data_IF_366509161775
#
_entry.id   IF_366509161775
#
_cell.length_a   1.000
_cell.length_b   1.000
_cell.length_c   1.000
_cell.angle_alpha   90.00
_cell.angle_beta   90.00
_cell.angle_gamma   90.00
#
_symmetry.space_group_name_H-M   'P 1'
#
loop_
_entity.id
_entity.type
_entity.pdbx_description
1 polymer ?
#
# COMPACT_ATOMS: atom_id res chain seq x y z
N UNK A 1 10.76 -43.05 -5.29
CA UNK A 1 9.89 -43.02 -4.40
C UNK A 1 8.78 -42.31 -5.20
N UNK A 2 7.39 -42.86 -5.36
CA UNK A 2 6.40 -42.60 -6.08
C UNK A 2 5.92 -41.11 -5.32
N UNK A 3 5.81 -39.84 -6.40
CA UNK A 3 5.62 -38.51 -5.50
C UNK A 3 4.39 -38.44 -6.27
N UNK A 4 3.29 -38.14 -5.29
CA UNK A 4 1.67 -38.53 -5.71
C UNK A 4 1.28 -36.66 -6.27
N UNK A 5 0.59 -36.62 -7.00
CA UNK A 5 0.53 -35.21 -7.57
C UNK A 5 -0.51 -34.92 -6.69
N UNK A 6 -0.70 -35.63 -5.60
CA UNK A 6 -1.64 -34.90 -4.14
C UNK A 6 -0.98 -34.33 -2.89
N UNK A 7 0.44 -34.43 -2.87
CA UNK A 7 1.61 -34.00 -1.73
C UNK A 7 1.38 -32.79 -1.58
N UNK A 8 0.90 -32.12 -3.01
CA UNK A 8 0.93 -30.12 -2.68
C UNK A 8 -0.62 -29.63 -3.16
N UNK A 9 -0.79 -29.24 -2.53
CA UNK A 9 -2.51 -28.27 -2.52
C UNK A 9 -2.75 -27.23 -1.95
N UNK A 10 -3.10 -25.96 -2.43
CA UNK A 10 -3.68 -24.95 -1.58
C UNK A 10 -5.00 -25.01 -1.56
N UNK A 11 -5.05 -25.23 -0.17
CA UNK A 11 -6.10 -25.38 0.65
C UNK A 11 -6.76 -23.91 1.31
N UNK A 12 -8.26 -23.33 1.10
CA UNK A 12 -8.69 -22.60 1.35
C UNK A 12 -8.58 -22.12 2.88
N UNK A 13 -7.99 -21.23 3.52
CA UNK A 13 -7.75 -20.54 4.81
C UNK A 13 -8.75 -20.22 5.40
N UNK A 14 -9.73 -20.22 5.28
CA UNK A 14 -11.43 -20.11 5.63
C UNK A 14 -11.59 -21.60 6.74
N UNK A 15 -11.84 -22.24 5.08
CA UNK A 15 -12.15 -23.59 5.75
C UNK A 15 -10.84 -24.45 6.66
N UNK A 16 -9.84 -24.23 6.66
CA UNK A 16 -8.81 -24.52 7.30
C UNK A 16 -8.67 -23.94 8.47
N UNK A 17 -9.12 -22.81 8.96
CA UNK A 17 -9.03 -22.42 10.32
C UNK A 17 -10.77 -22.43 10.76
N UNK A 18 -11.57 -23.71 10.43
CA UNK A 18 -12.88 -23.85 10.50
C UNK A 18 -13.85 -22.55 10.89
N UNK A 19 -13.27 -21.04 10.43
CA UNK A 19 -13.93 -20.41 10.20
C UNK A 19 -15.27 -19.74 9.79
N UNK A 20 -15.90 -20.69 8.73
CA UNK A 20 -17.46 -20.45 8.29
C UNK A 20 -17.44 -21.27 7.62
N UNK A 21 -18.48 -21.41 6.46
CA UNK A 21 -19.58 -22.18 5.56
C UNK A 21 -18.49 -22.77 4.57
N UNK A 22 -17.42 -22.47 4.43
CA UNK A 22 -17.18 -23.70 3.19
C UNK A 22 -17.20 -24.48 3.60
N UNK A 23 -17.02 -25.65 2.19
CA UNK A 23 -17.15 -26.62 2.35
C UNK A 23 -15.33 -27.16 2.08
N UNK A 24 -15.20 -28.39 1.96
CA UNK A 24 -13.80 -29.00 1.93
C UNK A 24 -13.43 -28.86 0.64
N UNK A 25 -12.94 -27.78 0.19
CA UNK A 25 -11.99 -27.89 -1.35
C UNK A 25 -11.10 -27.32 -0.96
N UNK A 26 -9.98 -27.55 -2.77
CA UNK A 26 -8.72 -27.48 -2.54
C UNK A 26 -8.47 -27.21 -4.24
N UNK A 27 -7.30 -26.39 -4.28
CA UNK A 27 -6.56 -26.59 -5.87
C UNK A 27 -5.62 -27.30 -5.52
N UNK A 28 -5.56 -27.89 -6.70
CA UNK A 28 -4.02 -28.90 -7.08
C UNK A 28 -3.13 -28.08 -7.70
N UNK A 29 -1.69 -28.35 -6.80
CA UNK A 29 -0.53 -27.61 -7.06
C UNK A 29 -0.51 -27.24 -8.64
N UNK A 30 -0.23 -28.99 -9.01
CA UNK A 30 0.20 -29.24 -10.50
C UNK A 30 -1.22 -28.52 -11.54
N UNK A 31 -2.72 -28.12 -11.18
CA UNK A 31 -3.31 -27.58 -12.15
C UNK A 31 -2.93 -25.82 -12.10
N UNK A 32 -2.85 -25.54 -10.96
CA UNK A 32 -2.05 -23.86 -11.38
C UNK A 32 -0.63 -23.42 -12.16
N UNK A 33 -0.22 -24.84 -11.40
CA UNK A 33 1.40 -24.99 -12.36
C UNK A 33 1.19 -24.82 -13.80
N UNK A 34 -0.03 -25.54 -14.69
CA UNK A 34 -0.20 -25.91 -16.11
C UNK A 34 -0.85 -24.69 -16.55
N UNK A 35 -1.75 -24.02 -15.70
CA UNK A 35 -2.62 -22.86 -16.34
C UNK A 35 -1.25 -21.99 -16.37
N UNK A 36 -0.21 -21.44 -15.02
CA UNK A 36 0.81 -20.15 -15.46
C UNK A 36 1.51 -20.66 -16.50
N UNK A 37 2.01 -21.83 -16.49
CA UNK A 37 2.61 -22.51 -17.69
C UNK A 37 2.12 -22.49 -19.09
N UNK A 38 1.03 -22.07 -19.54
CA UNK A 38 0.72 -21.94 -20.54
C UNK A 38 0.12 -20.21 -20.62
N UNK A 39 0.13 -19.76 -19.61
CA UNK A 39 -0.40 -18.31 -19.62
C UNK A 39 1.17 -17.56 -20.34
N UNK A 40 2.40 -17.72 -19.47
CA UNK A 40 3.69 -17.23 -20.12
C UNK A 40 4.23 -18.11 -21.32
N UNK A 41 3.65 -19.08 -21.61
CA UNK A 41 3.96 -19.58 -23.03
C UNK A 41 3.38 -18.49 -23.75
N UNK A 42 1.80 -18.21 -23.91
CA UNK A 42 1.03 -17.76 -24.94
C UNK A 42 1.84 -16.10 -24.69
N UNK A 43 1.88 -15.36 -23.21
CA UNK A 43 2.46 -14.10 -23.27
C UNK A 43 4.20 -13.87 -24.28
N UNK A 44 5.09 -14.97 -23.94
CA UNK A 44 5.67 -15.06 -24.67
C UNK A 44 5.71 -15.69 -26.47
N UNK A 45 4.77 -16.00 -26.63
CA UNK A 45 4.90 -16.15 -28.21
C UNK A 45 4.29 -14.79 -28.53
N UNK A 46 3.05 -14.40 -27.89
CA UNK A 46 2.38 -12.67 -28.31
C UNK A 46 4.04 -11.65 -28.46
N UNK A 47 4.30 -11.54 -27.65
CA UNK A 47 5.91 -10.36 -27.42
C UNK A 47 6.76 -10.64 -28.76
N UNK A 48 6.93 -12.18 -29.11
CA UNK A 48 7.30 -12.72 -30.12
C UNK A 48 7.05 -12.51 -31.68
N UNK A 49 6.17 -12.68 -31.87
CA UNK A 49 5.00 -12.16 -32.74
C UNK A 49 4.62 -11.01 -33.02
N UNK A 50 4.13 -9.86 -32.33
CA UNK A 50 3.94 -8.86 -32.84
C UNK A 50 4.40 -7.86 -31.07
N UNK A 51 5.97 -7.63 -31.13
CA UNK A 51 6.72 -7.18 -30.87
C UNK A 51 6.21 -5.50 -30.15
N UNK A 52 5.50 -4.94 -31.22
CA UNK A 52 5.21 -3.61 -31.15
C UNK A 52 4.15 -3.33 -30.51
N UNK A 53 2.60 -4.26 -30.88
CA UNK A 53 1.38 -4.50 -29.75
C UNK A 53 2.08 -4.49 -28.44
N UNK A 54 2.83 -5.42 -27.92
CA UNK A 54 3.20 -5.90 -26.93
C UNK A 54 3.79 -4.83 -25.90
N UNK A 55 4.84 -3.89 -26.81
CA UNK A 55 5.39 -3.02 -26.52
C UNK A 55 4.17 -2.01 -25.68
N UNK A 56 3.65 -1.75 -27.04
CA UNK A 56 2.47 -0.56 -26.43
C UNK A 56 1.66 -1.08 -25.17
N UNK A 57 1.00 -2.21 -25.03
CA UNK A 57 0.38 -2.90 -23.93
C UNK A 57 1.23 -2.75 -22.67
N UNK A 58 2.65 -3.08 -22.69
CA UNK A 58 3.51 -2.95 -21.36
C UNK A 58 3.41 -1.92 -21.24
N UNK A 59 3.46 -0.59 -22.36
CA UNK A 59 3.60 0.88 -22.28
C UNK A 59 2.64 1.52 -20.86
N UNK A 60 1.07 0.91 -21.41
CA UNK A 60 -0.14 1.13 -21.55
C UNK A 60 -0.58 0.73 -19.77
N UNK A 61 0.48 -0.92 -19.53
CA UNK A 61 0.07 -1.06 -18.34
C UNK A 61 0.90 -0.73 -17.24
N UNK A 62 1.92 -0.22 -17.88
CA UNK A 62 3.18 0.73 -16.89
C UNK A 62 2.64 1.65 -16.53
N UNK A 63 2.15 3.04 -17.60
CA UNK A 63 1.26 3.96 -16.85
C UNK A 63 0.38 4.34 -15.73
N UNK A 64 -0.86 3.42 -16.68
CA UNK A 64 -1.72 2.76 -15.89
C UNK A 64 -1.22 2.64 -13.79
N UNK A 65 -0.55 1.90 -14.51
CA UNK A 65 0.04 1.85 -13.07
C UNK A 65 0.64 2.55 -11.51
N UNK A 66 1.43 3.45 -12.73
CA UNK A 66 2.17 4.53 -12.47
C UNK A 66 1.30 5.89 -12.28
N UNK A 67 0.00 5.62 -13.33
CA UNK A 67 -1.12 6.86 -12.46
C UNK A 67 -1.64 6.31 -10.75
N UNK A 68 -2.08 5.21 -10.99
CA UNK A 68 -2.70 4.47 -10.16
C UNK A 68 -1.60 4.92 -8.63
N UNK A 69 -0.67 4.63 -9.14
CA UNK A 69 0.64 4.50 -7.47
C UNK A 69 0.61 6.08 -7.14
N UNK A 70 0.69 7.56 -8.80
CA UNK A 70 0.41 8.57 -8.25
C UNK A 70 -1.17 9.29 -7.37
N UNK A 71 -2.32 8.86 -7.94
CA UNK A 71 -3.12 8.71 -7.23
C UNK A 71 -2.73 8.67 -5.70
N UNK A 72 -2.86 7.16 -5.17
CA UNK A 72 -2.66 6.72 -4.15
C UNK A 72 -1.64 7.61 -3.41
N UNK A 73 -0.95 7.79 -3.53
CA UNK A 73 0.04 8.68 -2.99
C UNK A 73 -0.04 10.66 -2.61
N UNK A 74 -0.80 10.54 -3.64
CA UNK A 74 -1.88 11.77 -3.19
C UNK A 74 -2.35 11.63 -2.40
N UNK A 75 -3.42 10.59 -2.44
CA UNK A 75 -4.71 10.71 -1.00
C UNK A 75 -4.07 10.01 0.14
N UNK A 76 -3.04 9.78 0.40
CA UNK A 76 -1.80 9.86 1.57
C UNK A 76 -1.34 10.74 1.72
N UNK A 77 -0.50 11.79 1.29
CA UNK A 77 -0.35 12.86 1.15
C UNK A 77 -1.01 13.84 1.93
N UNK A 78 -2.25 14.16 1.22
CA UNK A 78 -3.84 15.23 1.87
C UNK A 78 -3.87 14.67 3.37
N UNK A 79 -4.07 13.00 3.56
CA UNK A 79 -4.18 12.72 4.82
C UNK A 79 -3.65 12.92 5.71
N UNK A 80 -2.25 13.01 5.42
CA UNK A 80 -1.57 13.15 6.65
C UNK A 80 -1.03 14.49 6.64
N UNK A 81 -1.36 15.42 5.85
CA UNK A 81 -1.69 17.29 5.70
C UNK A 81 -2.53 17.46 6.61
N UNK A 82 -3.76 16.80 6.54
CA UNK A 82 -4.70 16.54 7.12
C UNK A 82 -4.66 16.95 8.79
N UNK A 83 -3.71 15.60 8.73
CA UNK A 83 -3.64 15.02 10.42
C UNK A 83 -3.01 16.32 11.52
N UNK A 84 -1.27 16.84 9.99
CA UNK A 84 -0.92 17.76 10.28
C UNK A 84 -1.36 19.19 10.88
N UNK A 85 -2.47 19.22 10.12
CA UNK A 85 -3.09 20.42 10.54
C UNK A 85 -3.67 20.58 11.93
N UNK A 86 -4.53 19.45 11.99
CA UNK A 86 -5.40 19.12 12.96
C UNK A 86 -4.48 19.24 14.59
N UNK A 87 -2.84 18.23 14.50
CA UNK A 87 -2.21 18.50 15.58
C UNK A 87 -1.41 19.47 15.75
N UNK A 88 -1.63 20.44 14.57
CA UNK A 88 -1.11 22.15 14.88
C UNK A 88 -1.88 22.93 16.06
N UNK A 89 -3.44 23.07 15.44
CA UNK A 89 -5.12 23.52 16.16
C UNK A 89 -4.93 22.87 17.81
N UNK A 90 -4.40 21.34 18.15
CA UNK A 90 -4.66 20.79 19.14
C UNK A 90 -3.59 21.58 20.44
N UNK A 91 -2.11 21.17 19.68
CA UNK A 91 -1.37 21.62 20.53
C UNK A 91 -1.38 23.29 20.86
N UNK A 92 -1.97 24.29 19.45
CA UNK A 92 -2.11 25.91 20.15
C UNK A 92 -3.28 25.87 20.98
N UNK A 93 -4.21 25.10 20.92
CA UNK A 93 -5.29 25.03 21.92
C UNK A 93 -4.47 24.13 23.42
N UNK A 94 -3.70 23.66 23.33
CA UNK A 94 -3.08 22.95 25.15
C UNK A 94 -2.45 23.87 25.69
N UNK A 95 -1.76 24.85 24.54
CA UNK A 95 -0.37 25.73 24.95
C UNK A 95 -1.53 27.12 25.75
N UNK A 96 -2.70 27.13 24.83
CA UNK A 96 -3.59 28.48 25.37
C UNK A 96 -4.50 27.61 26.83
N UNK A 97 -4.71 26.48 26.77
CA UNK A 97 -5.37 26.17 28.22
C UNK A 97 -4.43 25.88 29.50
N UNK A 98 -2.78 25.97 29.48
CA UNK A 98 -1.92 25.61 30.09
C UNK A 98 -1.76 27.05 30.39
N UNK A 99 -1.71 28.01 29.56
CA UNK A 99 -1.16 29.55 29.89
C UNK A 99 -2.59 30.04 31.14
N UNK A 100 -3.46 29.10 30.71
CA UNK A 100 -4.57 30.07 31.58
C UNK A 100 -4.54 28.97 33.06
N UNK A 101 -3.72 28.32 33.11
CA UNK A 101 -3.80 27.59 34.39
C UNK A 101 -4.68 25.96 34.65
N UNK A 102 -5.58 25.74 33.30
CA UNK A 102 -6.49 24.66 33.66
C UNK A 102 -5.97 23.47 33.49
N UNK A 103 -4.81 23.46 33.01
CA UNK A 103 -3.67 22.38 32.38
C UNK A 103 -1.95 22.35 33.80
N UNK A 104 -2.20 21.12 34.20
CA UNK A 104 -1.10 21.02 35.33
C UNK A 104 0.64 21.01 34.06
N UNK A 105 1.43 21.60 34.79
CA UNK A 105 2.79 21.49 33.42
C UNK A 105 2.78 19.92 33.52
N UNK A 106 2.58 18.65 34.10
CA UNK A 106 3.40 17.86 33.82
C UNK A 106 2.04 17.21 32.84
N UNK A 107 1.12 17.69 32.87
CA UNK A 107 0.19 16.63 31.56
C UNK A 107 0.58 17.16 30.42
N UNK A 108 0.58 18.88 30.83
CA UNK A 108 0.71 19.61 29.55
C UNK A 108 2.28 18.86 28.80
N UNK A 109 3.35 19.03 29.72
CA UNK A 109 4.87 18.26 28.92
C UNK A 109 4.54 16.79 28.61
N UNK A 110 3.93 16.19 28.81
CA UNK A 110 3.16 14.79 28.73
C UNK A 110 2.62 14.49 27.57
N UNK A 111 1.70 15.51 27.20
CA UNK A 111 0.71 15.23 25.70
C UNK A 111 1.44 16.08 24.95
N UNK A 112 2.11 17.46 25.08
CA UNK A 112 3.00 17.76 24.24
C UNK A 112 3.77 17.17 23.18
N UNK A 113 4.62 16.10 24.39
CA UNK A 113 5.62 15.29 24.08
C UNK A 113 5.38 14.33 22.93
N UNK A 114 3.88 13.76 22.85
CA UNK A 114 3.05 13.18 22.02
C UNK A 114 3.24 13.35 21.11
N UNK A 115 2.17 14.22 20.62
CA UNK A 115 1.57 15.61 19.77
C UNK A 115 2.89 15.77 18.73
N UNK A 116 3.85 16.37 19.38
CA UNK A 116 5.73 17.05 18.87
C UNK A 116 6.12 15.56 18.33
N UNK A 117 6.07 14.34 18.86
CA UNK A 117 6.75 13.04 18.21
C UNK A 117 5.06 12.79 16.61
N UNK A 118 4.48 12.75 17.53
CA UNK A 118 3.67 12.17 15.80
C UNK A 118 3.56 13.49 14.94
N UNK A 119 3.95 14.67 15.20
CA UNK A 119 4.05 15.59 14.08
C UNK A 119 5.03 15.68 13.58
N UNK A 120 6.22 15.56 14.24
CA UNK A 120 7.44 14.87 13.64
C UNK A 120 7.84 13.96 12.28
N UNK A 121 6.89 12.30 12.73
CA UNK A 121 6.90 11.69 11.78
C UNK A 121 5.38 11.85 10.93
N UNK A 122 4.55 12.72 11.19
CA UNK A 122 3.95 13.13 10.12
C UNK A 122 4.83 13.64 9.02
N UNK A 123 5.40 14.89 9.32
CA UNK A 123 6.38 15.89 8.62
C UNK A 123 6.91 14.95 7.93
N UNK A 124 8.17 13.48 8.31
CA UNK A 124 8.44 13.18 7.58
C UNK A 124 8.35 12.15 6.51
N UNK A 125 6.82 11.94 6.68
CA UNK A 125 6.44 10.80 5.73
C UNK A 125 5.32 11.98 4.67
N UNK A 126 5.16 13.32 4.84
CA UNK A 126 4.76 14.68 3.44
C UNK A 126 5.70 14.67 3.02
N UNK A 127 6.83 15.29 3.38
CA UNK A 127 8.42 15.42 2.80
C UNK A 127 8.48 14.54 1.82
N UNK A 128 8.54 12.78 2.11
CA UNK A 128 8.58 11.38 1.46
C UNK A 128 7.58 11.20 0.20
N UNK A 129 6.17 11.41 0.64
CA UNK A 129 5.06 11.64 -0.15
C UNK A 129 5.00 12.94 -1.40
N UNK A 130 5.75 13.96 -1.22
CA UNK A 130 5.90 15.31 -2.06
C UNK A 130 7.18 15.05 -2.63
N UNK A 131 8.49 14.25 -2.14
CA UNK A 131 9.55 13.73 -3.51
C UNK A 131 9.24 13.28 -4.44
N UNK A 132 8.21 12.22 -4.03
CA UNK A 132 7.58 11.16 -4.85
C UNK A 132 6.76 11.59 -6.14
N UNK A 133 5.80 12.50 -5.51
CA UNK A 133 4.87 13.27 -6.34
C UNK A 133 5.94 14.11 -7.69
N UNK A 134 6.81 14.68 -7.11
CA UNK A 134 7.72 15.51 -7.99
C UNK A 134 8.72 14.96 -8.82
N UNK A 135 9.02 13.30 -8.33
CA UNK A 135 9.72 12.39 -9.28
C UNK A 135 8.45 11.72 -9.97
N UNK A 136 7.67 11.81 -10.18
CA UNK A 136 6.47 11.40 -10.95
C UNK A 136 6.44 12.10 -12.42
N UNK A 137 5.93 13.89 -12.02
CA UNK A 137 6.20 14.49 -12.74
C UNK A 137 7.49 14.60 -13.51
N UNK A 138 8.38 14.73 -13.17
CA UNK A 138 10.29 14.80 -13.90
C UNK A 138 10.37 13.75 -14.68
N UNK A 139 9.68 12.64 -14.51
CA UNK A 139 10.04 11.31 -15.20
C UNK A 139 8.92 11.07 -16.18
N UNK A 140 7.27 11.83 -16.17
CA UNK A 140 6.77 12.61 -17.59
C UNK A 140 7.22 13.22 -18.09
N UNK A 141 8.07 13.89 -18.05
CA UNK A 141 8.75 15.27 -18.86
C UNK A 141 9.33 14.58 -19.88
#
# INVERSE_FOLDING_TARGET
EKKYDCDYCFVCQHYRHRKGTCSIHYIKLKTVNEILLKSIKEITNFAKEDKQEFLKGMNKLSDEKREEKYQGDKEKLEKLSSRNEELTTLITKLYEDHALGKIPVKHFNRLFNVYDTEQQDLEKQIQYFEQEIESYHQRKV
#
